data_IF_057115991223
#
_entry.id   IF_057115991223
#
_cell.length_a   1.000
_cell.length_b   1.000
_cell.length_c   1.000
_cell.angle_alpha   90.00
_cell.angle_beta   90.00
_cell.angle_gamma   90.00
#
_symmetry.space_group_name_H-M   'P 1'
#
loop_
_entity.id
_entity.type
_entity.pdbx_description
1 polymer ?
#
# COMPACT_ATOMS: atom_id res chain seq x y z
N UNK A 1 -10.68 3.47 4.76
CA UNK A 1 -9.35 3.39 3.77
C UNK A 1 -8.35 3.92 3.28
N UNK A 2 -7.89 4.77 4.16
CA UNK A 2 -6.56 5.80 3.94
C UNK A 2 -5.60 4.96 4.53
N UNK A 3 -5.43 4.41 5.70
CA UNK A 3 -4.70 3.82 5.95
C UNK A 3 -3.70 2.60 4.98
N UNK A 4 -4.02 2.12 3.55
CA UNK A 4 -3.23 1.13 2.94
C UNK A 4 -3.19 2.18 2.00
N UNK A 5 -3.65 3.64 1.40
CA UNK A 5 -3.20 4.86 0.73
C UNK A 5 -1.66 5.39 1.61
N UNK A 6 -1.83 5.29 2.78
CA UNK A 6 -0.52 5.84 3.64
C UNK A 6 0.36 5.01 3.96
N UNK A 7 -0.28 3.56 4.71
CA UNK A 7 0.96 2.90 5.02
C UNK A 7 1.92 2.29 3.48
N UNK A 8 0.71 1.91 2.54
CA UNK A 8 1.90 1.98 1.12
C UNK A 8 2.34 2.89 0.20
N UNK A 9 2.28 4.27 0.46
CA UNK A 9 2.94 5.34 0.09
C UNK A 9 4.16 5.23 -0.27
N UNK A 10 4.80 5.00 1.15
CA UNK A 10 6.11 5.64 1.04
C UNK A 10 7.31 4.72 0.13
N UNK A 11 6.88 3.07 0.07
CA UNK A 11 7.22 1.97 -0.24
C UNK A 11 7.11 2.02 -2.33
N UNK A 12 5.75 2.50 -2.20
CA UNK A 12 5.64 2.99 -3.70
C UNK A 12 5.99 4.29 -3.92
N UNK A 13 6.12 5.10 -3.51
CA UNK A 13 7.33 6.57 -3.57
C UNK A 13 8.37 6.34 -3.31
N UNK A 14 9.47 5.28 -2.98
CA UNK A 14 10.39 5.17 -2.96
C UNK A 14 10.89 4.37 -4.41
N UNK A 15 10.11 2.94 -4.38
CA UNK A 15 10.29 2.28 -5.72
C UNK A 15 9.52 3.13 -6.70
N UNK A 16 8.62 3.99 -6.70
CA UNK A 16 8.42 4.44 -8.41
C UNK A 16 9.68 5.75 -8.58
N UNK A 17 10.18 6.37 -7.74
CA UNK A 17 11.28 7.35 -7.82
C UNK A 17 12.68 6.15 -8.70
N UNK A 18 12.83 5.41 -7.59
CA UNK A 18 13.55 4.55 -8.46
C UNK A 18 13.94 3.94 -9.75
N UNK A 19 12.11 3.58 -9.99
CA UNK A 19 12.38 3.13 -11.54
C UNK A 19 12.35 4.21 -12.57
N UNK A 20 12.09 6.03 -12.36
CA UNK A 20 12.23 7.24 -12.90
C UNK A 20 14.37 7.55 -12.73
N UNK A 21 14.26 6.87 -11.96
CA UNK A 21 15.99 7.24 -11.86
C UNK A 21 16.61 6.30 -12.69
N UNK A 22 16.23 4.76 -13.16
CA UNK A 22 16.91 3.92 -13.69
C UNK A 22 15.85 3.11 -15.40
N UNK A 23 16.84 3.12 -16.08
CA UNK A 23 15.90 2.60 -17.26
C UNK A 23 15.54 1.14 -17.48
N UNK A 24 16.26 0.48 -16.48
CA UNK A 24 15.99 -0.89 -16.14
C UNK A 24 15.53 -1.17 -14.32
N UNK A 25 14.71 -1.96 -14.20
CA UNK A 25 14.62 -2.34 -12.99
C UNK A 25 14.68 -3.50 -12.53
N UNK A 26 15.07 -4.35 -13.57
CA UNK A 26 14.75 -5.63 -13.47
C UNK A 26 13.66 -6.90 -12.47
N UNK A 27 13.78 -8.01 -12.74
CA UNK A 27 12.66 -9.20 -12.41
C UNK A 27 12.52 -8.62 -11.14
N UNK A 28 13.95 -8.91 -10.37
CA UNK A 28 13.85 -9.28 -8.96
C UNK A 28 12.89 -7.12 -8.00
N UNK A 29 13.01 -5.98 -8.83
CA UNK A 29 12.43 -5.07 -8.46
C UNK A 29 10.87 -5.53 -8.78
N UNK A 30 10.50 -5.56 -10.23
CA UNK A 30 9.20 -5.82 -10.62
C UNK A 30 8.52 -6.68 -9.77
N UNK A 31 8.97 -7.26 -8.49
CA UNK A 31 8.13 -8.53 -7.60
C UNK A 31 8.32 -7.83 -6.26
N UNK A 32 10.07 -7.56 -5.76
CA UNK A 32 9.73 -7.06 -4.43
C UNK A 32 8.83 -5.36 -4.25
N UNK A 33 9.72 -4.94 -5.04
CA UNK A 33 8.65 -3.27 -4.78
C UNK A 33 7.10 -3.45 -4.86
N UNK A 34 6.01 -4.26 -5.33
CA UNK A 34 5.05 -4.22 -5.33
C UNK A 34 4.34 -5.02 -4.06
N UNK A 35 5.59 -6.43 -3.89
CA UNK A 35 5.48 -6.88 -2.38
C UNK A 35 5.41 -6.68 -1.21
N UNK A 36 6.64 -5.47 -1.19
CA UNK A 36 6.87 -4.61 -0.03
C UNK A 36 5.46 -3.65 -0.01
N UNK A 37 4.85 -2.99 -0.85
CA UNK A 37 3.96 -2.01 -0.53
C UNK A 37 2.88 -2.84 -0.35
N UNK A 38 2.43 -3.78 -1.16
CA UNK A 38 1.08 -4.25 -0.49
C UNK A 38 1.13 -4.91 1.20
N UNK A 39 2.24 -5.51 1.51
CA UNK A 39 2.85 -5.89 3.20
C UNK A 39 2.41 -4.48 3.99
N UNK A 40 3.58 -3.35 3.44
CA UNK A 40 2.87 -2.40 4.37
C UNK A 40 1.42 -1.82 4.50
N UNK A 41 0.46 -1.83 3.37
CA UNK A 41 -0.78 -1.35 3.05
C UNK A 41 -1.54 -2.59 3.94
N UNK A 42 -1.38 -3.91 4.23
CA UNK A 42 -1.42 -4.62 4.74
C UNK A 42 -1.50 -4.67 6.48
N UNK A 43 -0.38 -4.52 6.76
CA UNK A 43 0.25 -4.16 8.28
C UNK A 43 -0.71 -3.17 8.61
N UNK A 44 -0.67 -1.26 7.57
CA UNK A 44 -1.68 -0.57 7.72
C UNK A 44 -3.22 -0.66 8.34
N UNK A 45 -3.63 -2.24 7.75
CA UNK A 45 -5.12 -2.53 8.30
C UNK A 45 -5.37 -3.46 8.43
N UNK A 46 -4.15 -4.00 9.25
CA UNK A 46 -4.01 -5.24 10.78
C UNK A 46 -5.23 -4.99 11.50
N UNK A 47 -4.90 -3.61 11.86
CA UNK A 47 -6.22 -3.72 12.88
C UNK A 47 -7.62 -3.54 12.91
N UNK A 48 -8.06 -3.14 11.51
CA UNK A 48 -9.40 -3.14 10.74
C UNK A 48 -9.82 -4.64 10.42
N UNK A 49 -8.61 -5.69 10.44
CA UNK A 49 -9.10 -7.17 10.33
C UNK A 49 -9.81 -7.76 10.64
N UNK A 50 -10.03 -7.65 12.14
CA UNK A 50 -10.82 -8.59 13.08
C UNK A 50 -12.18 -8.04 12.70
N UNK A 51 -12.67 -7.06 12.00
CA UNK A 51 -14.07 -6.18 11.36
C UNK A 51 -14.96 -7.90 10.39
N UNK A 52 -13.48 -8.20 9.63
CA UNK A 52 -13.94 -8.97 8.91
C UNK A 52 -14.72 -10.56 9.49
N UNK A 53 -13.68 -10.69 9.97
CA UNK A 53 -14.41 -11.94 10.94
C UNK A 53 -15.34 -12.36 12.00
N UNK A 54 -16.06 -10.89 12.09
CA UNK A 54 -17.36 -10.69 13.09
C UNK A 54 -16.81 -10.49 14.43
N UNK A 55 -15.57 -10.07 14.70
CA UNK A 55 -14.93 -10.20 16.20
C UNK A 55 -14.35 -8.55 16.26
N UNK A 56 -16.01 -7.77 16.53
CA UNK A 56 -16.51 -6.66 16.75
C UNK A 56 -15.82 -6.12 17.91
N UNK A 57 -16.05 -7.08 19.00
CA UNK A 57 -15.47 -5.98 20.28
C UNK A 57 -13.86 -6.23 20.42
N UNK A 58 -13.17 -6.83 19.73
CA UNK A 58 -11.57 -7.05 18.97
C UNK A 58 -11.43 -5.59 18.66
N UNK A 59 -12.18 -5.52 17.21
CA UNK A 59 -12.02 -4.29 16.54
C UNK A 59 -12.49 -3.21 17.06
N UNK A 60 -13.45 -3.09 17.93
CA UNK A 60 -13.57 -1.70 18.91
C UNK A 60 -12.17 -1.46 19.85
N UNK A 61 -11.91 -2.41 20.10
CA UNK A 61 -10.59 -2.56 21.38
C UNK A 61 -9.70 -1.42 20.52
N UNK A 62 -9.37 -1.95 19.29
CA UNK A 62 -8.05 -2.26 18.82
C UNK A 62 -8.29 -0.80 18.10
N UNK A 63 -9.45 -0.35 17.36
CA UNK A 63 -9.71 1.17 17.04
C UNK A 63 -9.64 2.18 17.78
N UNK A 64 -9.71 2.06 19.37
CA UNK A 64 -9.66 3.02 20.22
C UNK A 64 -7.97 2.86 20.43
N UNK A 65 -6.81 1.86 20.86
CA UNK A 65 -6.08 1.90 21.61
C UNK A 65 -4.79 2.29 21.03
N UNK A 66 -4.50 3.69 20.74
CA UNK A 66 -2.99 4.18 20.40
C UNK A 66 -1.87 3.54 20.30
N UNK A 67 -1.78 2.12 20.75
CA UNK A 67 -0.95 1.16 20.69
C UNK A 67 -0.48 1.03 19.17
N UNK A 68 -2.22 1.05 18.60
CA UNK A 68 -1.97 0.79 16.92
C UNK A 68 -1.04 1.75 16.21
N UNK A 69 -0.82 2.88 17.07
CA UNK A 69 0.38 3.72 15.97
C UNK A 69 1.38 3.06 15.22
N UNK A 70 1.40 1.69 16.05
CA UNK A 70 3.16 1.03 14.93
C UNK A 70 2.38 0.66 13.59
N UNK A 71 1.05 0.43 13.35
CA UNK A 71 0.96 0.22 12.00
C UNK A 71 0.05 1.26 11.02
N UNK A 72 1.43 2.14 11.07
CA UNK A 72 1.50 3.10 10.03
C UNK A 72 0.45 4.56 10.42
N UNK A 73 0.17 4.93 12.04
CA UNK A 73 -0.04 6.03 12.80
C UNK A 73 -1.96 5.83 12.46
N UNK A 74 -2.48 4.32 12.21
CA UNK A 74 -3.65 3.89 12.17
C UNK A 74 -4.70 4.53 13.17
N UNK A 75 -4.51 4.82 14.72
CA UNK A 75 -5.53 5.51 15.28
C UNK A 75 -5.11 6.76 15.16
N UNK A 76 -4.30 7.38 14.86
CA UNK A 76 -4.05 8.87 14.40
C UNK A 76 -4.66 9.40 13.40
N UNK A 77 -4.44 8.42 12.35
CA UNK A 77 -5.47 8.09 11.11
C UNK A 77 -6.93 8.71 11.32
N UNK A 78 -7.57 7.39 12.03
CA UNK A 78 -8.71 7.44 12.52
C UNK A 78 -9.12 8.46 13.34
N UNK A 79 -8.64 9.30 14.02
CA UNK A 79 -9.28 10.79 14.68
C UNK A 79 -9.51 11.50 13.80
N UNK A 80 -8.53 11.69 12.34
CA UNK A 80 -7.87 12.66 11.83
C UNK A 80 -8.87 12.85 9.91
N UNK A 81 -9.26 11.83 9.77
CA UNK A 81 -10.64 11.15 8.76
C UNK A 81 -11.91 11.53 8.55
N UNK A 82 -11.88 12.10 7.26
CA UNK A 82 -12.87 12.53 7.21
C UNK A 82 -13.25 11.81 5.59
N UNK A 83 -14.65 11.22 5.26
CA UNK A 83 -15.28 10.46 4.42
C UNK A 83 -14.21 11.29 3.26
N UNK A 84 -14.15 10.78 2.27
CA UNK A 84 -13.75 11.28 0.60
C UNK A 84 -13.48 10.19 -0.30
N UNK A 85 -13.38 10.48 -1.39
CA UNK A 85 -13.19 9.48 -2.74
C UNK A 85 -12.00 9.61 -2.52
N UNK A 86 -10.80 10.20 -2.16
CA UNK A 86 -9.54 10.53 -2.82
C UNK A 86 -9.00 9.13 -2.62
N UNK A 87 -9.13 8.40 -1.38
CA UNK A 87 -8.62 7.41 -1.14
C UNK A 87 -8.90 6.34 -1.52
N UNK A 88 -9.90 5.64 -2.41
CA UNK A 88 -10.25 4.76 -3.19
C UNK A 88 -9.67 5.76 -4.95
N UNK A 89 -9.60 6.33 -5.31
CA UNK A 89 -8.34 6.54 -6.42
C UNK A 89 -7.13 6.86 -6.26
N UNK A 90 -6.71 7.53 -5.18
CA UNK A 90 -5.15 7.17 -5.15
C UNK A 90 -4.70 5.79 -4.97
N UNK A 91 -5.29 5.00 -4.43
CA UNK A 91 -5.16 3.24 -4.15
C UNK A 91 -4.87 2.82 -5.85
N UNK A 92 -6.22 3.17 -6.74
CA UNK A 92 -6.51 2.37 -8.06
C UNK A 92 -5.32 2.92 -8.83
N UNK A 93 -4.83 4.25 -8.31
CA UNK A 93 -3.71 5.52 -8.97
C UNK A 93 -2.02 3.94 -8.79
N UNK A 94 -2.29 3.73 -7.06
CA UNK A 94 -0.82 3.25 -6.87
C UNK A 94 -1.16 1.93 -7.75
N UNK A 95 -1.89 0.92 -7.64
CA UNK A 95 -1.97 -0.49 -8.26
C UNK A 95 -2.09 -0.21 -9.74
N UNK A 96 -2.35 0.76 -10.83
CA UNK A 96 -2.10 1.09 -12.15
C UNK A 96 -0.89 1.69 -12.16
N UNK A 97 -0.24 2.35 -11.20
CA UNK A 97 1.04 2.35 -11.78
C UNK A 97 2.26 1.33 -11.84
N UNK A 98 1.68 0.51 -10.79
CA UNK A 98 2.82 -0.47 -10.49
C UNK A 98 2.71 -1.33 -11.45
N UNK A 99 1.25 -2.32 -12.08
CA UNK A 99 0.84 -2.92 -13.41
C UNK A 99 1.80 -2.44 -14.65
N UNK A 100 1.20 -0.86 -14.58
CA UNK A 100 1.67 -0.34 -15.58
C UNK A 100 3.22 -0.31 -15.62
N UNK A 101 4.13 -0.60 -14.42
CA UNK A 101 5.78 -0.99 -14.14
C UNK A 101 6.14 -2.56 -14.60
N UNK A 102 4.90 -2.80 -14.37
CA UNK A 102 5.62 -4.20 -13.97
C UNK A 102 5.48 -4.74 -15.76
N UNK A 103 3.96 -4.03 -16.35
CA UNK A 103 4.13 -4.11 -18.09
C UNK A 103 5.37 -3.81 -18.90
N UNK A 104 5.64 -2.47 -18.68
CA UNK A 104 6.77 -2.56 -19.42
C UNK A 104 8.02 -3.00 -19.27
N UNK A 105 7.94 -3.64 -17.92
CA UNK A 105 9.39 -4.25 -17.72
C UNK A 105 9.47 -5.65 -18.79
N UNK A 106 8.06 -6.46 -18.64
CA UNK A 106 7.76 -7.58 -19.37
C UNK A 106 7.73 -7.29 -20.93
N UNK A 107 7.90 -6.12 -21.11
CA UNK A 107 7.85 -5.90 -22.83
C UNK A 107 8.88 -5.51 -23.12
N UNK A 108 9.89 -5.23 -22.69
CA UNK A 108 11.44 -4.06 -22.61
C UNK A 108 12.29 -6.08 -22.62
N UNK A 109 11.88 -6.97 -21.62
CA UNK A 109 12.33 -7.83 -21.66
C UNK A 109 12.38 -9.02 -22.66
N UNK A 110 10.84 -9.12 -23.25
CA UNK A 110 10.38 -10.24 -24.43
C UNK A 110 11.57 -9.02 -25.67
N UNK A 111 11.61 -8.06 -25.86
CA UNK A 111 12.09 -7.71 -27.11
C UNK A 111 14.02 -7.75 -27.36
N UNK A 112 14.15 -8.20 -26.49
CA UNK A 112 15.79 -8.88 -25.67
C UNK A 112 15.75 -10.31 -26.32
N UNK A 113 14.89 -11.22 -26.42
CA UNK A 113 15.27 -12.84 -26.79
C UNK A 113 14.66 -12.36 -28.10
#
# INVERSE_FOLDING_TARGET
>A
MNHLVIGGFIPFAIGLAWRIGRRRGGLGFVIAWPLVTWLCMIFAVAPDLPRLFGATDLYNHLALDPRCDIFFWHYSIDKTERPTLLYPAAFAAILAAQLFTVWLELRLSEKER
#
